data_IF_727706226173
#
_entry.id   IF_727706226173
#
_cell.length_a   1.000
_cell.length_b   1.000
_cell.length_c   1.000
_cell.angle_alpha   90.00
_cell.angle_beta   90.00
_cell.angle_gamma   90.00
#
_symmetry.space_group_name_H-M   'P 1'
#
loop_
_entity.id
_entity.type
_entity.pdbx_description
1 polymer ?
#
# COMPACT_ATOMS: atom_id res chain seq x y z
N UNK A 1 6.67 -21.00 -58.23
CA UNK A 1 5.55 -22.00 -57.33
C UNK A 1 5.74 -21.63 -55.91
N UNK A 2 4.45 -20.82 -55.98
CA UNK A 2 4.28 -20.50 -54.11
C UNK A 2 3.21 -21.34 -54.06
N UNK A 3 3.62 -22.23 -53.04
CA UNK A 3 3.17 -23.07 -52.34
C UNK A 3 2.45 -22.64 -51.23
N UNK A 4 0.86 -22.18 -51.74
CA UNK A 4 -0.14 -22.13 -50.60
C UNK A 4 -0.60 -23.20 -49.44
N UNK A 5 -0.34 -22.99 -48.30
CA UNK A 5 -0.48 -23.61 -47.00
C UNK A 5 -1.80 -24.21 -47.27
N UNK A 6 -2.28 -25.26 -46.94
CA UNK A 6 -3.23 -26.19 -46.78
C UNK A 6 -4.83 -25.18 -45.86
N UNK A 7 -5.45 -24.89 -46.48
CA UNK A 7 -6.98 -24.35 -45.68
C UNK A 7 -7.42 -24.95 -44.85
N UNK A 8 -6.74 -26.21 -43.95
CA UNK A 8 -7.27 -26.64 -42.90
C UNK A 8 -6.55 -27.29 -41.78
N UNK A 9 -5.99 -25.84 -41.55
CA UNK A 9 -5.53 -25.71 -40.04
C UNK A 9 -6.82 -25.43 -39.26
N UNK A 10 -7.35 -25.79 -38.64
CA UNK A 10 -8.61 -25.99 -37.80
C UNK A 10 -8.10 -25.74 -36.77
N UNK A 11 -8.06 -24.42 -35.84
CA UNK A 11 -7.45 -24.96 -34.43
C UNK A 11 -8.22 -25.86 -33.45
N UNK A 12 -7.47 -26.43 -32.67
CA UNK A 12 -7.48 -27.97 -31.88
C UNK A 12 -8.41 -27.34 -31.27
N UNK A 13 -10.04 -27.33 -31.24
CA UNK A 13 -11.14 -27.31 -30.37
C UNK A 13 -10.65 -27.58 -29.10
N UNK A 14 -10.95 -26.12 -28.43
CA UNK A 14 -10.28 -26.60 -26.83
C UNK A 14 -10.71 -27.77 -25.91
N UNK A 15 -10.21 -28.68 -25.61
CA UNK A 15 -10.76 -29.85 -25.05
C UNK A 15 -11.27 -29.75 -23.45
N UNK A 16 -11.43 -28.52 -22.68
CA UNK A 16 -12.78 -27.65 -21.90
C UNK A 16 -13.09 -26.35 -22.61
N UNK A 17 -14.77 -26.50 -22.25
CA UNK A 17 -15.46 -25.60 -22.81
C UNK A 17 -15.06 -24.41 -21.02
N UNK A 18 -14.88 -23.24 -21.69
CA UNK A 18 -14.96 -21.95 -20.84
C UNK A 18 -15.31 -22.61 -19.62
N UNK A 19 -16.97 -23.32 -19.71
CA UNK A 19 -18.18 -22.93 -18.60
C UNK A 19 -17.49 -24.22 -18.06
N UNK A 20 -17.08 -25.51 -18.20
CA UNK A 20 -16.18 -26.33 -17.24
C UNK A 20 -15.27 -26.34 -16.80
N UNK A 21 -14.51 -25.72 -17.32
CA UNK A 21 -12.76 -25.09 -16.89
C UNK A 21 -13.84 -23.45 -15.60
N UNK A 22 -14.79 -23.09 -15.67
CA UNK A 22 -15.01 -22.26 -14.44
C UNK A 22 -15.39 -23.41 -13.18
N UNK A 23 -16.16 -24.09 -13.39
CA UNK A 23 -16.74 -25.38 -12.83
C UNK A 23 -15.43 -25.84 -12.23
N UNK A 24 -14.28 -26.58 -12.85
CA UNK A 24 -13.23 -27.40 -12.22
C UNK A 24 -12.28 -26.43 -10.85
N UNK A 25 -12.53 -25.09 -11.55
CA UNK A 25 -11.84 -24.23 -10.21
C UNK A 25 -12.19 -23.58 -9.06
N UNK A 26 -11.35 -23.80 -8.32
CA UNK A 26 -11.59 -22.50 -6.63
C UNK A 26 -12.34 -21.62 -7.56
N UNK A 27 -12.96 -20.89 -5.95
CA UNK A 27 -13.05 -19.60 -6.30
C UNK A 27 -11.87 -18.29 -6.16
N UNK A 28 -11.28 -18.96 -5.49
CA UNK A 28 -9.52 -18.40 -5.44
C UNK A 28 -9.32 -18.64 -7.01
N UNK A 29 -8.98 -19.86 -7.39
CA UNK A 29 -8.11 -20.05 -9.43
C UNK A 29 -9.10 -19.19 -10.42
N UNK A 30 -10.37 -19.23 -10.22
CA UNK A 30 -11.17 -18.62 -11.15
C UNK A 30 -11.32 -16.72 -10.75
N UNK A 31 -10.64 -16.38 -9.83
CA UNK A 31 -10.06 -15.02 -9.38
C UNK A 31 -8.79 -14.49 -9.91
N UNK A 32 -8.02 -15.39 -10.19
CA UNK A 32 -6.56 -15.56 -10.71
C UNK A 32 -6.62 -15.54 -12.41
N UNK A 33 -7.57 -16.25 -12.68
CA UNK A 33 -7.99 -16.22 -14.24
C UNK A 33 -8.14 -14.51 -14.95
N UNK A 34 -9.01 -13.74 -13.77
CA UNK A 34 -9.15 -12.66 -14.26
C UNK A 34 -7.63 -11.45 -14.52
N UNK A 35 -6.73 -12.07 -14.14
CA UNK A 35 -5.59 -11.29 -14.21
C UNK A 35 -4.86 -10.86 -12.92
N UNK A 36 -3.72 -11.15 -12.22
CA UNK A 36 -2.81 -11.10 -11.61
C UNK A 36 -2.87 -8.92 -11.60
N UNK A 37 -3.34 -8.64 -10.34
CA UNK A 37 -3.18 -6.57 -10.42
C UNK A 37 -1.55 -6.23 -10.62
N UNK A 38 -1.25 -5.86 -12.43
CA UNK A 38 0.15 -5.63 -12.33
C UNK A 38 0.56 -3.95 -11.50
N UNK A 39 -0.31 -3.56 -11.35
CA UNK A 39 -0.30 -2.06 -10.00
C UNK A 39 -0.19 -2.30 -9.05
N UNK A 40 -0.09 -3.57 -8.30
CA UNK A 40 -0.19 -4.05 -7.21
C UNK A 40 1.49 -4.10 -6.55
N UNK A 41 2.47 -4.67 -7.46
CA UNK A 41 3.74 -4.48 -7.14
C UNK A 41 4.52 -3.00 -6.84
N UNK A 42 3.88 -2.10 -7.66
CA UNK A 42 4.52 -0.91 -7.54
C UNK A 42 3.39 0.43 -6.43
N UNK A 43 2.50 0.01 -5.87
CA UNK A 43 1.78 0.71 -4.88
C UNK A 43 2.41 -0.20 -3.98
N UNK A 44 2.61 -1.52 -3.47
CA UNK A 44 3.75 -1.44 -2.57
C UNK A 44 5.23 -1.62 -2.40
N UNK A 45 5.82 -1.29 -2.90
CA UNK A 45 6.99 -0.50 -3.40
C UNK A 45 7.04 1.09 -3.32
N UNK A 46 5.95 2.08 -3.32
CA UNK A 46 5.40 3.04 -3.13
C UNK A 46 5.34 3.35 -1.28
N UNK A 47 4.61 2.10 -1.04
CA UNK A 47 4.39 2.57 0.11
C UNK A 47 5.76 1.92 1.52
N UNK A 48 6.35 1.07 0.69
CA UNK A 48 7.57 0.78 1.94
C UNK A 48 8.17 2.14 2.08
N UNK A 49 8.62 2.43 0.28
CA UNK A 49 9.59 3.78 0.45
C UNK A 49 9.13 5.36 1.14
N UNK A 50 7.61 5.09 0.96
CA UNK A 50 6.98 6.28 2.26
C UNK A 50 7.37 6.02 3.12
N UNK A 51 7.09 4.60 3.75
CA UNK A 51 7.18 4.27 5.56
C UNK A 51 8.86 4.78 6.19
N UNK A 52 9.77 4.07 4.84
CA UNK A 52 11.31 4.43 4.99
C UNK A 52 11.47 5.77 5.14
N UNK A 53 11.04 6.90 4.52
CA UNK A 53 11.26 8.03 4.39
C UNK A 53 10.37 8.64 5.45
N UNK A 54 9.63 8.41 5.64
CA UNK A 54 8.65 9.00 7.30
C UNK A 54 9.64 8.55 8.42
N UNK A 55 9.54 7.39 8.51
CA UNK A 55 10.73 6.66 9.52
C UNK A 55 11.75 7.13 9.83
N UNK A 56 12.80 7.19 8.80
CA UNK A 56 14.09 8.14 8.88
C UNK A 56 13.68 9.41 8.99
N UNK A 57 12.90 10.39 8.64
CA UNK A 57 12.87 11.74 9.07
C UNK A 57 12.46 11.59 10.48
N UNK A 58 11.28 10.76 10.67
CA UNK A 58 10.80 10.70 12.49
C UNK A 58 11.97 10.62 13.36
N UNK A 59 12.35 9.49 12.93
CA UNK A 59 13.90 8.71 14.39
C UNK A 59 14.89 9.39 14.18
N UNK A 60 15.78 10.03 12.99
CA UNK A 60 17.05 10.48 12.96
C UNK A 60 16.67 12.21 12.73
N UNK A 61 15.93 12.68 12.51
CA UNK A 61 15.72 14.21 12.16
C UNK A 61 14.50 15.25 12.98
N UNK A 62 13.93 14.50 14.19
CA UNK A 62 13.03 15.34 15.18
C UNK A 62 12.99 16.76 15.16
N UNK A 63 14.07 16.97 15.61
CA UNK A 63 14.80 18.37 15.43
C UNK A 63 14.53 19.11 13.84
N UNK A 64 14.62 18.66 13.35
CA UNK A 64 14.41 19.52 11.75
C UNK A 64 12.88 19.21 11.48
N UNK A 65 12.66 18.39 11.61
CA UNK A 65 10.83 18.21 11.80
C UNK A 65 9.89 19.40 12.63
N UNK A 66 10.25 19.47 13.77
CA UNK A 66 10.33 20.66 14.78
C UNK A 66 10.10 21.78 14.42
N UNK A 67 11.00 22.53 13.62
CA UNK A 67 11.87 23.45 12.96
C UNK A 67 10.81 23.85 11.61
N UNK A 68 10.59 23.19 10.99
CA UNK A 68 10.01 23.39 9.91
C UNK A 68 8.52 23.15 9.91
N UNK A 69 7.53 22.81 11.32
CA UNK A 69 6.49 23.06 11.76
C UNK A 69 6.31 23.93 12.70
N UNK A 70 7.41 25.10 12.90
CA UNK A 70 7.33 26.25 13.41
C UNK A 70 6.26 26.37 15.37
N UNK A 71 6.99 25.28 15.89
CA UNK A 71 5.87 24.83 16.87
C UNK A 71 7.04 25.02 17.95
N UNK A 72 6.08 25.74 18.73
CA UNK A 72 6.29 26.78 20.02
C UNK A 72 7.41 26.17 21.05
N UNK A 73 8.28 26.75 21.38
CA UNK A 73 9.63 26.66 22.34
C UNK A 73 9.06 25.32 23.28
N UNK A 74 7.76 25.66 24.37
CA UNK A 74 7.36 25.10 24.91
C UNK A 74 6.82 24.02 24.64
N UNK A 75 6.66 23.47 23.43
CA UNK A 75 5.63 22.16 23.33
C UNK A 75 7.52 21.15 22.82
N UNK A 76 8.64 21.56 22.73
CA UNK A 76 10.02 21.04 22.42
C UNK A 76 9.94 19.52 23.25
N UNK A 77 9.66 19.65 24.49
CA UNK A 77 9.55 18.02 24.88
C UNK A 77 8.74 16.95 24.30
N UNK A 78 7.57 17.31 23.09
CA UNK A 78 6.97 16.20 22.37
C UNK A 78 8.11 15.24 21.63
N UNK A 79 9.72 15.54 21.83
CA UNK A 79 10.48 14.39 21.12
C UNK A 79 10.30 12.85 21.65
N UNK A 80 9.84 12.23 22.63
CA UNK A 80 9.35 11.06 22.67
C UNK A 80 7.45 10.84 21.95
N UNK A 81 6.80 11.82 21.82
CA UNK A 81 5.91 11.49 21.11
C UNK A 81 5.99 10.91 19.87
N UNK A 82 7.08 11.76 19.35
CA UNK A 82 7.40 11.73 17.54
C UNK A 82 8.32 10.50 17.50
N UNK A 83 8.62 9.90 18.35
CA UNK A 83 9.60 8.70 17.96
C UNK A 83 8.35 7.42 18.28
N UNK A 84 7.67 7.70 19.21
CA UNK A 84 6.44 6.73 19.20
C UNK A 84 5.59 6.38 18.35
N UNK A 85 5.31 7.61 17.56
CA UNK A 85 4.75 7.89 16.31
C UNK A 85 5.37 7.40 15.07
N UNK A 86 6.94 7.36 15.17
CA UNK A 86 7.90 6.63 14.21
C UNK A 86 7.70 5.03 14.70
N UNK A 87 7.37 4.64 15.59
CA UNK A 87 7.14 3.18 16.12
C UNK A 87 6.45 2.36 15.48
N UNK A 88 5.00 3.56 16.01
CA UNK A 88 3.81 3.04 15.39
C UNK A 88 3.68 2.66 13.70
N UNK A 89 4.84 3.43 13.42
CA UNK A 89 4.31 3.47 11.66
C UNK A 89 5.59 2.13 11.22
N UNK A 90 6.20 1.80 11.94
CA UNK A 90 7.12 0.49 11.63
C UNK A 90 5.95 -0.66 11.68
N UNK A 91 5.39 -0.57 12.94
CA UNK A 91 4.60 -2.00 13.65
C UNK A 91 3.43 -2.11 12.70
N UNK A 92 2.83 -1.12 12.52
CA UNK A 92 1.65 -1.43 11.48
C UNK A 92 1.90 -1.92 9.81
N UNK A 93 3.34 -1.19 9.57
CA UNK A 93 3.43 -1.43 8.38
C UNK A 93 4.44 -2.96 8.81
N UNK A 94 5.04 -3.22 9.72
CA UNK A 94 5.39 -4.71 9.51
C UNK A 94 3.54 -5.95 9.77
N UNK A 95 3.03 -5.55 10.53
CA UNK A 95 1.53 -6.06 10.49
C UNK A 95 0.64 -5.87 9.15
N UNK A 96 1.10 -5.04 7.95
CA UNK A 96 0.81 -5.24 6.62
C UNK A 96 2.06 -6.41 5.71
N UNK A 97 2.92 -6.36 5.96
CA UNK A 97 3.61 -7.17 5.26
C UNK A 97 3.82 -8.58 5.38
N UNK A 98 3.54 -8.51 6.67
CA UNK A 98 3.12 -10.15 7.23
C UNK A 98 1.89 -10.62 7.16
N UNK A 99 0.84 -9.84 6.84
CA UNK A 99 -0.67 -10.56 6.40
C UNK A 99 -0.47 -10.79 4.97
N UNK A 100 0.33 -9.90 4.19
CA UNK A 100 0.57 -10.03 2.61
C UNK A 100 1.13 -11.39 2.59
N UNK A 101 2.33 -11.73 3.39
CA UNK A 101 3.23 -12.66 2.69
C UNK A 101 2.62 -14.03 2.98
N UNK A 102 1.81 -14.10 4.64
CA UNK A 102 1.07 -14.97 5.20
C UNK A 102 -0.35 -15.27 4.69
N UNK A 103 -0.64 -14.03 3.26
CA UNK A 103 -2.22 -14.39 3.30
C UNK A 103 -3.13 -13.91 4.19
N UNK A 104 -2.66 -13.95 5.22
CA UNK A 104 -3.48 -13.71 6.69
C UNK A 104 -4.38 -12.07 6.42
N UNK A 105 -6.06 -12.62 6.15
CA UNK A 105 -7.00 -11.43 6.45
C UNK A 105 -6.42 -10.33 5.42
N UNK A 106 -5.89 -10.59 4.33
CA UNK A 106 -5.26 -9.38 3.54
C UNK A 106 -5.95 -7.66 3.31
N UNK A 107 -7.36 -8.52 2.85
CA UNK A 107 -8.12 -7.13 2.93
C UNK A 107 -8.32 -6.60 3.79
N UNK A 108 -8.61 -7.34 4.78
CA UNK A 108 -9.41 -6.76 6.07
C UNK A 108 -8.21 -5.90 6.85
N UNK A 109 -7.13 -6.24 7.31
CA UNK A 109 -6.22 -5.38 7.57
C UNK A 109 -5.38 -4.54 6.53
N UNK A 110 -5.49 -4.44 5.25
CA UNK A 110 -5.14 -3.55 4.63
C UNK A 110 -6.05 -1.51 4.73
N UNK A 111 -7.31 -2.62 4.75
CA UNK A 111 -8.55 -1.61 4.90
C UNK A 111 -8.48 -1.07 6.59
N UNK A 112 -8.32 -1.44 7.45
CA UNK A 112 -7.92 -0.92 8.97
C UNK A 112 -6.65 -0.05 8.89
N UNK A 113 -5.62 -0.41 8.40
CA UNK A 113 -4.76 0.29 8.29
C UNK A 113 -5.09 1.87 7.45
N UNK A 114 -5.89 1.61 6.29
CA UNK A 114 -6.08 2.82 5.65
C UNK A 114 -7.05 3.42 6.16
N UNK A 115 -8.12 2.64 7.05
CA UNK A 115 -9.06 3.62 8.48
C UNK A 115 -7.69 4.37 9.65
N UNK A 116 -6.64 3.71 9.45
CA UNK A 116 -5.79 3.92 10.91
C UNK A 116 -4.76 5.89 9.95
N UNK A 117 -4.46 5.37 8.90
CA UNK A 117 -3.85 6.15 8.10
C UNK A 117 -4.80 7.20 7.97
N UNK A 118 -5.99 7.58 7.64
CA UNK A 118 -6.89 8.22 7.61
C UNK A 118 -7.30 8.92 8.78
N UNK A 119 -7.66 8.48 9.97
CA UNK A 119 -7.52 8.88 11.25
C UNK A 119 -6.36 9.75 11.63
N UNK A 120 -4.99 9.03 11.26
CA UNK A 120 -3.71 9.83 11.74
C UNK A 120 -3.59 11.48 11.13
N UNK A 121 -4.41 11.50 9.67
CA UNK A 121 -3.95 12.13 8.70
C UNK A 121 -5.14 13.65 9.22
N UNK A 122 -6.14 13.14 10.11
CA UNK A 122 -6.92 14.11 10.45
C UNK A 122 -6.55 14.47 11.98
N UNK A 123 -6.14 13.63 12.54
CA UNK A 123 -5.66 14.36 13.94
C UNK A 123 -4.18 14.78 13.70
N UNK A 124 -3.14 14.65 12.46
CA UNK A 124 -2.32 15.84 12.35
C UNK A 124 -3.01 17.46 11.62
N UNK A 125 -3.92 17.38 10.71
CA UNK A 125 -5.11 18.79 10.60
C UNK A 125 -5.35 19.20 12.00
N UNK A 126 -6.15 18.77 12.77
CA UNK A 126 -6.17 19.28 14.30
C UNK A 126 -5.12 19.56 15.08
N UNK A 127 -4.02 18.79 15.16
CA UNK A 127 -3.23 18.85 16.22
C UNK A 127 -2.04 19.45 15.94
N UNK A 128 -1.59 19.53 14.49
CA UNK A 128 -0.73 20.66 13.71
C UNK A 128 -0.96 21.56 13.54
N UNK A 129 -2.02 21.78 12.13
CA UNK A 129 -1.97 22.13 11.17
C UNK A 129 -2.96 23.81 12.05
N UNK A 130 -3.89 23.49 13.03
CA UNK A 130 -4.57 24.11 13.46
C UNK A 130 -3.88 25.48 14.24
N UNK A 131 -2.46 24.97 14.64
CA UNK A 131 -1.93 25.87 15.35
C UNK A 131 -0.85 26.65 14.40
N UNK A 132 -0.71 26.82 13.36
CA UNK A 132 -0.11 27.36 12.47
C UNK A 132 -0.74 28.62 12.01
N UNK A 133 0.04 29.59 12.36
CA UNK A 133 0.15 30.84 12.12
C UNK A 133 0.55 31.30 11.14
N UNK A 134 -0.18 31.43 9.55
CA UNK A 134 1.08 31.96 8.13
C UNK A 134 0.34 30.57 7.15
N UNK A 135 1.03 31.21 6.00
CA UNK A 135 1.13 30.04 4.55
C UNK A 135 1.77 29.00 4.99
N UNK A 136 1.43 27.68 4.89
CA UNK A 136 1.53 26.33 4.61
C UNK A 136 2.92 26.41 3.75
N UNK A 137 3.80 25.77 4.51
CA UNK A 137 5.48 25.84 3.34
C UNK A 137 4.64 24.57 2.56
N UNK A 138 5.32 24.84 1.14
CA UNK A 138 5.62 23.86 0.32
C UNK A 138 6.05 22.70 0.63
N UNK A 139 7.04 22.27 1.25
CA UNK A 139 7.38 21.14 1.43
C UNK A 139 6.54 20.51 2.76
N UNK A 140 5.68 20.68 3.58
CA UNK A 140 4.51 20.36 4.50
C UNK A 140 3.54 20.68 3.21
N UNK A 141 3.03 20.74 2.86
CA UNK A 141 1.90 20.24 1.85
C UNK A 141 2.45 19.19 0.87
N UNK A 142 3.09 19.00 0.30
CA UNK A 142 4.34 18.17 -0.22
C UNK A 142 3.78 16.57 0.50
N UNK A 143 4.30 16.57 2.10
CA UNK A 143 3.86 15.32 2.90
C UNK A 143 2.66 15.28 3.14
N UNK A 144 1.84 16.35 3.06
CA UNK A 144 0.41 15.97 2.55
C UNK A 144 -0.01 15.10 1.88
N UNK A 145 0.54 15.47 0.41
CA UNK A 145 -0.10 14.67 -0.39
C UNK A 145 0.45 13.13 -0.59
N UNK A 146 1.97 13.72 -0.29
CA UNK A 146 2.63 12.13 -0.23
C UNK A 146 1.60 10.83 0.80
N UNK A 147 1.48 11.45 1.87
CA UNK A 147 0.27 10.52 3.03
C UNK A 147 -0.99 10.27 2.17
N UNK A 148 -1.90 11.71 1.67
CA UNK A 148 -3.19 10.66 1.20
C UNK A 148 -2.49 9.80 -0.13
N UNK A 149 -1.86 9.62 -1.30
CA UNK A 149 -1.23 8.69 -2.15
C UNK A 149 -1.10 7.42 -1.30
N UNK A 150 -0.15 7.14 -0.21
CA UNK A 150 -0.22 6.42 0.76
C UNK A 150 -1.44 5.74 0.99
N UNK A 151 -2.39 6.52 1.73
CA UNK A 151 -3.80 6.25 2.11
C UNK A 151 -4.58 5.36 0.81
N UNK A 152 -4.59 6.09 -0.13
CA UNK A 152 -5.18 5.56 -1.52
C UNK A 152 -4.32 4.55 -2.46
N UNK A 153 -3.15 4.24 -1.73
CA UNK A 153 -2.42 2.80 -2.70
C UNK A 153 -3.37 1.99 -1.60
N UNK A 154 -3.09 2.31 0.24
CA UNK A 154 -3.86 0.99 1.07
C UNK A 154 -5.17 0.90 0.77
N UNK A 155 -5.92 1.92 0.27
CA UNK A 155 -7.53 1.63 0.03
C UNK A 155 -7.48 1.01 -1.43
N UNK A 156 -6.71 0.93 -2.26
CA UNK A 156 -6.33 0.34 -3.62
C UNK A 156 -6.38 -1.35 -3.47
N UNK A 157 -5.53 -1.48 -2.70
CA UNK A 157 -5.14 -2.82 -2.18
C UNK A 157 -5.70 -3.51 -1.45
N UNK A 158 -6.86 -2.87 -1.03
CA UNK A 158 -8.03 -3.34 0.30
C UNK A 158 -9.04 -3.84 -0.97
N UNK A 159 -8.85 -2.92 -1.89
CA UNK A 159 -10.48 -3.16 -2.94
C UNK A 159 -9.65 -4.05 -3.99
N UNK A 160 -8.77 -4.37 -4.12
CA UNK A 160 -7.98 -5.24 -5.16
C UNK A 160 -7.38 -5.90 -4.84
N UNK A 161 -7.32 -6.41 -3.41
CA UNK A 161 -7.02 -8.04 -2.45
C UNK A 161 -6.82 -8.99 -3.20
N UNK A 162 -8.49 -8.95 -3.64
CA UNK A 162 -8.78 -10.73 -4.48
C UNK A 162 -7.84 -10.68 -5.78
N UNK A 163 -7.27 -9.92 -6.07
CA UNK A 163 -5.97 -9.90 -7.38
C UNK A 163 -4.56 -9.30 -7.09
N UNK A 164 -4.61 -9.88 -5.86
CA UNK A 164 -3.50 -9.48 -4.93
C UNK A 164 -2.02 -10.71 -5.79
N UNK A 165 -0.99 -10.45 -6.54
CA UNK A 165 -0.76 -11.54 -6.98
C UNK A 165 -0.02 -12.51 -5.62
N UNK A 166 0.16 -14.10 -5.93
CA UNK A 166 0.32 -14.94 -4.83
C UNK A 166 1.73 -14.88 -4.70
N UNK A 167 1.91 -14.37 -3.25
CA UNK A 167 3.51 -14.54 -2.79
C UNK A 167 4.13 -16.12 -2.94
N UNK A 168 5.29 -16.23 -3.55
CA UNK A 168 6.06 -17.63 -3.63
C UNK A 168 6.13 -18.29 -1.95
N UNK A 169 5.37 -18.97 -2.03
CA UNK A 169 4.96 -19.47 -0.49
C UNK A 169 6.65 -20.32 -0.53
N UNK A 170 7.57 -20.46 -1.49
CA UNK A 170 8.97 -21.31 -1.23
C UNK A 170 9.83 -20.87 -0.81
N UNK A 171 9.38 -19.87 0.15
CA UNK A 171 11.13 -19.58 1.03
C UNK A 171 10.63 -20.12 2.68
N UNK A 172 9.30 -20.93 2.96
CA UNK A 172 9.16 -21.09 4.07
C UNK A 172 8.71 -22.98 3.94
N UNK A 173 9.77 -23.51 3.59
CA UNK A 173 8.92 -25.07 3.16
C UNK A 173 10.06 -25.82 3.95
#
# INVERSE_FOLDING_TARGET
>A
MRLSPPADQAMPKPLITDAEMAQLLTPQERRLLKGADTGFKLRNRFLLLLVLLFTVKLLLFPEQTSRELNIPPELRDLRPYLQYRGLFIVFVTTVYYFSYVRGWHFSRISLVLCTVGFTGLVMDFFNVYSWIVGPLSPLVLAFIFVRLAGNYCLLMNALRADRAPPMPRSFWG
#
